data_IF_663316544051
#
_entry.id   IF_663316544051
#
_cell.length_a   1.000
_cell.length_b   1.000
_cell.length_c   1.000
_cell.angle_alpha   90.00
_cell.angle_beta   90.00
_cell.angle_gamma   90.00
#
_symmetry.space_group_name_H-M   'P 1'
#
loop_
_entity.id
_entity.type
_entity.pdbx_description
1 polymer ?
#
# COMPACT_ATOMS: atom_id res chain seq x y z
N UNK A 1 -13.02 -4.45 1.48
CA UNK A 1 -11.73 -5.05 2.10
C UNK A 1 -11.26 -4.31 3.17
N UNK A 2 -11.17 -2.57 3.02
CA UNK A 2 -10.79 -1.95 4.17
C UNK A 2 -11.71 -2.04 5.24
N UNK A 3 -12.93 -1.26 4.93
CA UNK A 3 -14.49 -0.92 5.55
C UNK A 3 -14.60 -2.41 6.83
N UNK A 4 -14.50 -3.62 6.08
CA UNK A 4 -14.88 -4.97 6.71
C UNK A 4 -13.91 -4.92 7.62
N UNK A 5 -12.16 -4.92 7.41
CA UNK A 5 -11.54 -4.69 8.23
C UNK A 5 -11.51 -4.10 9.64
N UNK A 6 -11.43 -2.65 9.49
CA UNK A 6 -12.32 -1.85 10.63
C UNK A 6 -13.39 -2.28 11.15
N UNK A 7 -14.14 -3.17 10.63
CA UNK A 7 -15.30 -3.69 11.30
C UNK A 7 -15.54 -4.79 11.99
N UNK A 8 -14.19 -5.45 11.97
CA UNK A 8 -14.16 -6.53 12.12
C UNK A 8 -12.37 -6.57 13.69
N UNK A 9 -11.99 -5.06 13.31
CA UNK A 9 -11.55 -4.60 14.43
C UNK A 9 -12.02 -3.86 15.31
N UNK A 10 -13.84 -4.05 15.22
CA UNK A 10 -14.22 -3.12 16.23
C UNK A 10 -14.30 -1.06 16.26
N UNK A 11 -13.57 -0.76 14.89
CA UNK A 11 -13.56 0.30 14.96
C UNK A 11 -14.10 1.26 13.49
N UNK A 12 -13.55 2.25 13.20
CA UNK A 12 -14.71 2.95 12.21
C UNK A 12 -13.33 3.65 11.15
N UNK A 13 -13.39 3.33 10.08
CA UNK A 13 -12.44 3.63 9.24
C UNK A 13 -12.66 5.19 9.31
N UNK A 14 -11.01 5.86 9.23
CA UNK A 14 -11.20 7.43 9.30
C UNK A 14 -11.25 7.19 7.42
N UNK A 15 -12.03 7.29 6.71
CA UNK A 15 -12.58 7.38 5.26
C UNK A 15 -12.84 9.30 5.20
N UNK A 16 -11.42 9.99 5.17
CA UNK A 16 -12.08 11.24 4.60
C UNK A 16 -14.00 11.14 3.79
N UNK A 17 -14.66 12.16 4.09
CA UNK A 17 -15.64 12.05 2.93
C UNK A 17 -15.05 12.47 1.28
N UNK A 18 -15.92 12.30 0.54
CA UNK A 18 -14.90 12.33 -1.07
C UNK A 18 -14.74 14.05 -0.83
N UNK A 19 -13.65 15.08 -0.39
CA UNK A 19 -13.90 15.96 -0.80
C UNK A 19 -14.01 17.02 -2.01
N UNK A 20 -13.19 18.05 -2.30
CA UNK A 20 -13.49 18.69 -3.93
C UNK A 20 -11.66 17.52 -4.24
N UNK A 21 -11.85 17.86 -5.48
CA UNK A 21 -10.98 16.77 -6.88
C UNK A 21 -9.34 17.46 -5.69
N UNK A 22 -8.55 16.62 -5.45
CA UNK A 22 -7.68 16.85 -4.47
C UNK A 22 -6.36 17.55 -6.04
N UNK A 23 -6.98 17.21 -7.12
CA UNK A 23 -6.15 18.30 -7.97
C UNK A 23 -5.87 19.63 -7.94
N UNK A 24 -6.97 20.19 -6.97
CA UNK A 24 -7.16 21.88 -7.10
C UNK A 24 -5.71 22.06 -6.14
N UNK A 25 -5.08 21.29 -4.90
CA UNK A 25 -4.42 21.88 -3.62
C UNK A 25 -3.36 20.87 -3.02
N UNK A 26 -2.75 20.11 -4.15
CA UNK A 26 -1.81 19.20 -3.92
C UNK A 26 -0.37 20.18 -4.60
N UNK A 27 0.51 20.36 -2.98
CA UNK A 27 1.64 21.07 -3.36
C UNK A 27 2.47 20.08 -4.66
N UNK A 28 3.41 20.97 -5.02
CA UNK A 28 4.25 20.61 -6.43
C UNK A 28 5.37 19.12 -6.37
N UNK A 29 5.79 19.25 -4.67
CA UNK A 29 6.82 18.18 -4.11
C UNK A 29 6.29 17.48 -3.32
N UNK A 30 6.09 15.55 -3.52
CA UNK A 30 5.98 14.96 -2.83
C UNK A 30 6.46 14.90 -1.46
N UNK A 31 6.46 14.62 -0.31
CA UNK A 31 7.30 13.94 0.87
C UNK A 31 6.97 13.26 0.81
N UNK A 32 8.57 12.48 0.36
CA UNK A 32 8.61 10.77 0.60
C UNK A 32 9.78 10.42 1.67
N UNK A 33 9.44 9.54 2.65
CA UNK A 33 10.39 8.82 3.45
C UNK A 33 10.63 7.39 2.89
N UNK A 34 11.65 6.85 2.62
CA UNK A 34 11.97 5.49 2.02
C UNK A 34 13.42 4.89 2.81
N UNK A 35 13.23 3.80 3.15
CA UNK A 35 14.27 3.31 4.17
C UNK A 35 14.29 1.55 3.27
N UNK A 36 15.45 0.87 3.96
CA UNK A 36 15.11 -0.75 4.17
C UNK A 36 15.71 -1.54 4.99
N UNK A 37 15.57 -2.01 5.04
CA UNK A 37 15.87 -3.39 6.11
C UNK A 37 16.82 -4.63 5.39
N UNK A 38 18.06 -5.18 5.57
CA UNK A 38 18.90 -5.68 4.98
C UNK A 38 18.46 -7.40 5.64
N UNK A 39 17.77 -7.17 6.64
CA UNK A 39 17.77 -8.89 7.26
C UNK A 39 16.78 -9.36 6.70
N UNK A 40 15.58 -8.53 6.43
CA UNK A 40 14.19 -9.17 6.01
C UNK A 40 14.28 -9.07 4.35
N UNK A 41 15.80 -8.14 3.89
CA UNK A 41 15.55 -7.90 2.30
C UNK A 41 14.69 -6.85 1.87
N UNK A 42 13.71 -6.12 2.77
CA UNK A 42 12.58 -5.77 2.82
C UNK A 42 12.83 -3.60 2.42
N UNK A 43 12.26 -3.51 1.39
CA UNK A 43 11.75 -2.05 1.24
C UNK A 43 11.17 -1.04 1.38
N UNK A 44 10.84 -0.08 2.52
CA UNK A 44 9.23 0.84 2.96
C UNK A 44 9.58 2.02 2.21
N UNK A 45 8.72 3.01 1.64
CA UNK A 45 8.44 3.57 0.92
C UNK A 45 6.87 4.55 1.38
N UNK A 46 7.58 5.60 2.50
CA UNK A 46 5.89 5.93 3.19
C UNK A 46 6.02 7.44 2.33
N UNK A 47 4.75 7.29 2.02
CA UNK A 47 4.15 8.89 1.00
C UNK A 47 3.42 9.26 2.19
N UNK A 48 4.49 10.85 2.90
CA UNK A 48 4.27 11.75 4.02
C UNK A 48 3.02 12.58 3.95
N UNK A 49 3.24 13.15 2.48
CA UNK A 49 2.19 14.27 1.54
C UNK A 49 2.01 14.34 0.17
N UNK A 50 0.99 13.70 -0.06
CA UNK A 50 0.80 13.73 -1.92
C UNK A 50 1.22 14.87 -2.31
N UNK A 51 2.17 15.52 -3.10
CA UNK A 51 2.21 15.80 -4.41
C UNK A 51 1.37 16.13 -5.40
N UNK A 52 1.99 17.02 -6.99
CA UNK A 52 1.63 16.33 -8.52
C UNK A 52 2.38 15.51 -8.88
N UNK A 53 3.28 14.88 -8.25
CA UNK A 53 4.51 14.15 -9.10
C UNK A 53 4.52 13.24 -7.64
N UNK A 54 3.74 12.69 -7.23
CA UNK A 54 3.85 11.34 -6.14
C UNK A 54 4.02 9.89 -6.79
N UNK A 55 3.03 9.76 -7.82
CA UNK A 55 3.18 8.57 -8.90
C UNK A 55 4.78 8.54 -9.47
N UNK A 56 5.39 9.65 -9.70
CA UNK A 56 6.81 9.80 -10.93
C UNK A 56 7.57 9.45 -9.06
N UNK A 57 7.65 10.26 -8.12
CA UNK A 57 8.64 9.83 -7.20
C UNK A 57 8.30 8.30 -6.52
N UNK A 58 7.37 7.61 -6.46
CA UNK A 58 6.72 6.10 -5.86
C UNK A 58 8.13 5.36 -7.35
N UNK A 59 7.36 5.41 -8.19
CA UNK A 59 7.70 4.63 -9.30
C UNK A 59 9.69 5.00 -9.68
N UNK A 60 10.04 6.13 -9.62
CA UNK A 60 11.82 6.04 -9.31
C UNK A 60 12.04 5.46 -8.11
N UNK A 61 11.69 5.43 -7.09
CA UNK A 61 12.24 4.95 -5.81
C UNK A 61 11.80 3.22 -5.96
N UNK A 62 10.57 2.92 -6.84
CA UNK A 62 10.37 0.94 -6.70
C UNK A 62 11.59 0.91 -7.66
N UNK A 63 11.54 1.36 -8.73
CA UNK A 63 12.69 0.99 -9.54
C UNK A 63 14.20 1.16 -8.94
N UNK A 64 14.17 1.74 -8.16
CA UNK A 64 15.94 1.79 -7.48
C UNK A 64 15.76 0.62 -6.59
N UNK A 65 14.92 0.46 -5.87
CA UNK A 65 15.07 -1.22 -4.94
C UNK A 65 14.44 -1.94 -5.80
N UNK A 66 13.86 -2.61 -6.77
CA UNK A 66 13.98 -3.53 -7.90
C UNK A 66 15.56 -4.14 -8.22
N UNK A 67 16.19 -2.65 -8.53
CA UNK A 67 17.79 -2.81 -8.76
C UNK A 67 18.71 -3.29 -7.75
N UNK A 68 18.19 -2.87 -6.66
CA UNK A 68 18.51 -3.33 -5.12
C UNK A 68 18.54 -5.00 -4.81
N UNK A 69 17.31 -5.25 -5.45
CA UNK A 69 16.94 -6.60 -5.95
C UNK A 69 16.68 -6.95 -3.91
N UNK A 70 15.54 -5.97 -3.75
CA UNK A 70 14.82 -6.22 -2.68
C UNK A 70 13.36 -7.10 -3.13
N UNK A 71 13.12 -7.73 -1.99
CA UNK A 71 12.31 -8.68 -2.17
C UNK A 71 10.94 -8.48 -2.10
N UNK A 72 10.76 -7.96 -1.38
CA UNK A 72 9.35 -7.02 -1.07
C UNK A 72 9.61 -5.51 -1.08
N UNK A 73 8.79 -4.86 -1.67
CA UNK A 73 8.64 -3.39 -1.06
C UNK A 73 7.22 -3.33 -0.52
N UNK A 74 7.56 -2.55 0.36
CA UNK A 74 5.82 -1.74 0.96
C UNK A 74 5.88 -0.38 0.53
N UNK A 75 4.92 0.23 0.25
CA UNK A 75 4.04 1.65 0.38
C UNK A 75 2.95 1.76 1.33
N UNK A 76 3.23 2.64 1.89
CA UNK A 76 2.79 3.23 3.25
C UNK A 76 2.29 4.42 2.21
N UNK A 77 0.74 4.73 2.56
CA UNK A 77 -0.37 6.01 2.47
C UNK A 77 -0.90 6.53 3.83
N UNK A 78 -0.85 7.32 3.62
CA UNK A 78 -2.05 7.80 4.72
C UNK A 78 -3.53 7.95 4.66
N UNK A 79 -4.73 6.81 5.07
CA UNK A 79 -5.82 6.89 4.57
C UNK A 79 -6.48 7.83 4.68
N UNK A 80 -6.37 8.82 5.75
CA UNK A 80 -7.17 10.03 5.95
C UNK A 80 -6.60 11.03 5.24
N UNK A 81 -5.52 10.76 3.88
CA UNK A 81 -5.41 11.82 3.02
C UNK A 81 -6.52 11.41 1.87
N UNK A 82 -7.31 12.45 1.62
CA UNK A 82 -8.18 12.12 0.09
C UNK A 82 -7.89 11.70 -1.24
N UNK A 83 -6.15 12.56 -0.98
CA UNK A 83 -5.37 11.51 -2.50
C UNK A 83 -5.09 10.61 -2.63
N UNK A 84 -5.02 9.94 -1.46
CA UNK A 84 -4.36 8.40 -1.09
C UNK A 84 -5.74 7.64 -1.99
N UNK A 85 -6.78 8.04 -2.10
CA UNK A 85 -7.71 7.47 -2.88
C UNK A 85 -8.05 7.35 -4.09
N UNK A 86 -7.65 8.39 -4.78
CA UNK A 86 -7.52 8.96 -5.90
C UNK A 86 -5.68 8.04 -6.47
N UNK A 87 -4.85 8.01 -5.95
CA UNK A 87 -3.84 7.75 -6.79
C UNK A 87 -3.35 6.18 -6.17
N UNK A 88 -4.50 5.67 -5.02
CA UNK A 88 -4.37 3.78 -4.65
C UNK A 88 -4.25 2.90 -6.35
N UNK A 89 -5.46 3.63 -7.66
CA UNK A 89 -5.19 2.89 -8.60
C UNK A 89 -3.90 3.11 -9.52
N UNK A 90 -3.31 4.44 -9.41
CA UNK A 90 -1.86 4.64 -10.05
C UNK A 90 -0.73 3.86 -9.39
N UNK A 91 -1.02 3.56 -8.05
CA UNK A 91 0.54 2.72 -7.82
C UNK A 91 -0.55 1.40 -7.68
N UNK A 92 -1.83 1.03 -8.28
CA UNK A 92 -1.78 -0.66 -8.57
C UNK A 92 -1.24 -0.77 -9.60
N UNK A 93 -1.77 0.20 -11.05
CA UNK A 93 -0.81 -0.08 -12.20
C UNK A 93 0.55 0.02 -12.19
N UNK A 94 1.39 0.42 -11.09
CA UNK A 94 2.43 -0.31 -10.75
C UNK A 94 3.15 -1.69 -10.71
N UNK A 95 1.61 -2.60 -10.23
CA UNK A 95 2.19 -3.57 -9.87
C UNK A 95 2.36 -3.67 -8.20
N UNK A 96 1.43 -2.73 -7.37
CA UNK A 96 1.75 -2.74 -5.69
C UNK A 96 0.25 -3.25 -5.73
N UNK A 97 0.19 -4.03 -4.84
CA UNK A 97 -1.62 -4.69 -4.20
C UNK A 97 -1.11 -4.68 -2.89
N UNK A 98 -2.57 -4.77 -2.52
CA UNK A 98 -2.98 -4.58 -0.87
C UNK A 98 -2.13 -5.72 0.22
N UNK A 99 -1.83 -5.12 0.65
CA UNK A 99 -0.78 -5.70 2.01
C UNK A 99 -1.41 -5.90 3.14
N UNK A 100 -2.12 -4.37 3.88
CA UNK A 100 -2.84 -4.37 4.80
C UNK A 100 -3.17 -3.02 5.36
N UNK A 101 -3.70 -2.87 6.20
CA UNK A 101 -3.87 -1.64 6.93
C UNK A 101 -2.87 -1.53 8.50
N UNK A 102 -3.04 -0.55 8.61
CA UNK A 102 -2.13 -0.38 9.84
C UNK A 102 -2.64 1.00 10.76
N UNK A 103 -3.90 0.65 11.96
CA UNK A 103 -4.31 2.29 12.62
C UNK A 103 -3.26 2.66 13.30
N UNK A 104 -3.02 4.36 13.23
CA UNK A 104 -1.91 4.97 14.00
C UNK A 104 -0.92 4.57 13.50
N UNK A 105 -0.28 4.11 12.11
CA UNK A 105 0.35 3.12 11.55
C UNK A 105 1.59 4.58 10.95
N UNK A 106 0.81 5.79 10.45
CA UNK A 106 1.59 6.49 9.84
C UNK A 106 1.82 8.09 10.15
N UNK A 107 2.60 8.71 10.89
CA UNK A 107 2.46 10.00 11.85
C UNK A 107 1.28 10.28 12.60
N UNK A 108 0.56 8.87 13.50
CA UNK A 108 -0.39 8.86 14.16
C UNK A 108 -1.76 8.76 13.85
N UNK A 109 -1.70 8.63 12.09
CA UNK A 109 -2.91 8.49 11.27
C UNK A 109 -2.96 7.08 10.74
N UNK A 110 -4.04 6.67 10.65
CA UNK A 110 -4.21 5.53 10.25
C UNK A 110 -3.61 5.48 8.57
N UNK A 111 -2.86 4.39 8.29
CA UNK A 111 -1.86 3.71 7.28
C UNK A 111 -2.83 2.73 6.23
N UNK A 112 -2.90 3.21 4.82
CA UNK A 112 -3.02 1.62 4.04
C UNK A 112 -1.69 1.42 3.59
N UNK A 113 -1.39 -0.18 3.34
CA UNK A 113 -0.09 -0.49 3.14
C UNK A 113 -0.34 -1.42 2.10
N UNK A 114 0.61 -1.09 0.88
CA UNK A 114 0.82 -1.69 -0.35
C UNK A 114 1.72 -2.88 -0.05
N UNK A 115 1.75 -3.74 -1.17
CA UNK A 115 2.98 -4.47 -1.35
C UNK A 115 3.70 -4.27 -2.44
N UNK A 116 4.76 -4.83 -3.28
CA UNK A 116 5.26 -4.90 -4.67
C UNK A 116 6.15 -6.18 -4.40
N UNK A 117 5.93 -7.07 -5.13
CA UNK A 117 6.74 -8.83 -5.27
C UNK A 117 7.68 -8.78 -6.11
N UNK A 118 9.33 -8.25 -5.93
CA UNK A 118 9.81 -8.33 -6.97
C UNK A 118 10.59 -9.64 -7.31
N UNK A 119 10.14 -9.89 -8.65
CA UNK A 119 10.27 -11.56 -8.68
C UNK A 119 10.57 -12.60 -7.77
N UNK A 120 9.26 -12.59 -7.17
CA UNK A 120 9.12 -13.34 -5.90
C UNK A 120 7.12 -14.11 -6.78
N UNK A 121 7.14 -15.01 -6.43
CA UNK A 121 5.76 -16.05 -6.23
C UNK A 121 5.62 -16.53 -5.18
N UNK A 122 4.00 -16.43 -4.79
CA UNK A 122 3.43 -16.68 -3.68
C UNK A 122 2.53 -17.82 -3.75
N UNK A 123 3.46 -19.33 -3.00
CA UNK A 123 2.26 -20.12 -3.03
C UNK A 123 1.37 -20.04 -1.97
N UNK A 124 -0.01 -20.10 -2.48
CA UNK A 124 -0.91 -19.27 -1.59
C UNK A 124 -1.67 -20.50 -1.46
N UNK A 125 -1.08 -21.70 -1.80
CA UNK A 125 -1.64 -23.11 -1.16
C UNK A 125 -0.78 -23.76 0.33
N UNK A 126 0.06 -23.19 0.70
CA UNK A 126 0.86 -23.20 1.61
C UNK A 126 0.61 -22.23 2.92
N UNK A 127 -0.21 -21.20 2.64
CA UNK A 127 -1.37 -20.32 3.82
C UNK A 127 -2.48 -20.77 3.98
N UNK A 128 -2.24 -21.13 5.37
CA UNK A 128 -3.49 -21.49 6.58
C UNK A 128 -4.32 -20.67 6.93
N UNK A 129 -5.23 -19.84 6.66
CA UNK A 129 -5.94 -18.99 7.43
C UNK A 129 -7.07 -19.38 8.69
N UNK A 130 -6.95 -19.27 9.74
CA UNK A 130 -7.49 -19.60 10.73
C UNK A 130 -8.73 -19.76 10.76
N UNK A 131 -9.24 -17.98 10.40
CA UNK A 131 -11.14 -17.77 10.42
C UNK A 131 -11.27 -17.16 9.07
N UNK A 132 -12.42 -16.89 8.90
CA UNK A 132 -13.49 -16.36 8.28
C UNK A 132 -12.97 -15.10 7.46
N UNK A 133 -12.58 -14.43 8.06
CA UNK A 133 -12.25 -12.98 8.10
C UNK A 133 -10.52 -13.32 7.23
N UNK A 134 -9.87 -14.04 7.94
CA UNK A 134 -8.43 -14.27 7.27
C UNK A 134 -8.55 -14.98 5.94
N UNK A 135 -9.66 -15.87 5.43
CA UNK A 135 -10.05 -16.28 4.35
C UNK A 135 -10.23 -14.78 3.17
N UNK A 136 -10.77 -14.08 3.97
CA UNK A 136 -11.89 -13.25 2.62
C UNK A 136 -10.57 -12.47 2.81
N UNK A 137 -9.35 -11.88 3.64
CA UNK A 137 -8.24 -10.79 3.36
C UNK A 137 -7.60 -11.84 2.35
N UNK A 138 -7.31 -13.40 2.47
CA UNK A 138 -6.12 -13.61 1.82
C UNK A 138 -6.44 -14.10 0.61
N UNK A 139 -8.08 -14.26 0.09
CA UNK A 139 -8.71 -14.05 -1.62
C UNK A 139 -8.46 -12.79 -2.00
N UNK A 140 -8.41 -11.89 -1.34
CA UNK A 140 -8.74 -10.24 -1.51
C UNK A 140 -6.78 -10.28 -2.05
N UNK A 141 -6.36 -10.47 -1.21
CA UNK A 141 -4.88 -10.08 -1.66
C UNK A 141 -4.36 -11.25 -2.90
N UNK A 142 -4.61 -12.66 -2.92
CA UNK A 142 -4.39 -13.36 -4.45
C UNK A 142 -5.27 -12.67 -5.74
N UNK A 143 -6.26 -12.01 -5.63
CA UNK A 143 -6.76 -11.64 -6.83
C UNK A 143 -6.54 -10.47 -7.15
N UNK A 144 -5.62 -9.77 -5.91
CA UNK A 144 -5.04 -8.49 -6.61
C UNK A 144 -3.48 -8.51 -6.99
N UNK A 145 -3.22 -10.09 -6.48
CA UNK A 145 -1.31 -10.34 -6.45
C UNK A 145 -1.20 -9.98 -8.14
N UNK A 146 -0.31 -9.34 -9.14
CA UNK A 146 -0.06 -9.53 -9.89
C UNK A 146 0.72 -10.84 -10.72
N UNK A 147 1.25 -11.71 -9.94
CA UNK A 147 2.17 -12.53 -9.70
C UNK A 147 1.29 -13.84 -9.48
N UNK A 148 -0.08 -14.21 -8.97
CA UNK A 148 -0.53 -14.85 -8.52
C UNK A 148 -1.66 -15.79 -10.04
N UNK A 149 -1.13 -14.81 -11.46
CA UNK A 149 -2.17 -15.09 -12.33
C UNK A 149 -1.10 -15.82 -13.30
N UNK A 150 0.54 -16.16 -13.01
CA UNK A 150 1.12 -15.84 -14.23
C UNK A 150 1.88 -17.70 -13.86
#
# INVERSE_FOLDING_TARGET
>A
MIREIYGWLGMNPPMPDPGPDPSCGMPGETALDASAQNVLNVAEIRVLAHGRDAARAVREKLRYYCLERRDVIYLWLDLEDPATRSMTGAFEQMGFFFSGILPRGIRGRDALILQYLNNLAVDYTLLAPFSEEARKILAYIRQHDPGAHQ
#
